data_IF_965244169650
#
_entry.id   IF_965244169650
#
_cell.length_a   1.000
_cell.length_b   1.000
_cell.length_c   1.000
_cell.angle_alpha   90.00
_cell.angle_beta   90.00
_cell.angle_gamma   90.00
#
_symmetry.space_group_name_H-M   'P 1'
#
loop_
_entity.id
_entity.type
_entity.pdbx_description
1 polymer ?
#
# COMPACT_ATOMS: atom_id res chain seq x y z
N UNK A 1 -14.23 -40.97 5.98
CA UNK A 1 -13.25 -40.07 4.88
C UNK A 1 -13.25 -38.92 4.68
N UNK A 2 -11.52 -38.28 5.58
CA UNK A 2 -11.87 -36.97 5.55
C UNK A 2 -10.67 -36.63 4.39
N UNK A 3 -11.47 -35.84 3.66
CA UNK A 3 -10.27 -35.22 2.80
C UNK A 3 -9.71 -34.09 2.74
N UNK A 4 -8.25 -34.01 2.86
CA UNK A 4 -7.28 -32.92 3.08
C UNK A 4 -7.59 -31.86 2.11
N UNK A 5 -8.03 -30.82 2.52
CA UNK A 5 -8.25 -29.41 1.91
C UNK A 5 -7.21 -28.59 2.63
N UNK A 6 -5.96 -28.76 2.40
CA UNK A 6 -4.44 -28.81 2.57
C UNK A 6 -3.48 -28.09 1.71
N UNK A 7 -4.23 -28.17 0.14
CA UNK A 7 -3.49 -27.84 -1.21
C UNK A 7 -3.71 -26.47 -1.63
N UNK A 8 -4.80 -26.45 -1.22
CA UNK A 8 -5.56 -25.05 -2.01
C UNK A 8 -4.70 -23.75 -1.25
N UNK A 9 -4.99 -23.69 0.28
CA UNK A 9 -4.29 -22.96 1.41
C UNK A 9 -2.97 -22.67 1.02
N UNK A 10 -2.25 -23.94 0.95
CA UNK A 10 -0.83 -23.72 0.63
C UNK A 10 -0.30 -23.17 -0.34
N UNK A 11 -1.18 -22.92 -1.71
CA UNK A 11 -0.84 -22.35 -2.93
C UNK A 11 -1.31 -21.42 -2.90
N UNK A 12 -2.59 -20.73 -1.86
CA UNK A 12 -2.65 -19.45 -1.60
C UNK A 12 -1.69 -18.76 -0.98
N UNK A 13 -0.99 -19.42 0.01
CA UNK A 13 0.15 -19.27 1.12
C UNK A 13 1.31 -18.84 0.32
N UNK A 14 1.41 -20.23 -0.56
CA UNK A 14 2.67 -19.79 -0.96
C UNK A 14 2.98 -18.33 -2.33
N UNK A 15 1.46 -18.16 -3.20
CA UNK A 15 1.36 -17.34 -3.82
C UNK A 15 1.41 -15.71 -3.29
N UNK A 16 0.90 -15.78 -2.03
CA UNK A 16 0.72 -14.92 -1.23
C UNK A 16 2.52 -14.14 -0.62
N UNK A 17 2.79 -15.31 -0.39
CA UNK A 17 4.02 -14.87 -0.10
C UNK A 17 5.30 -14.68 -0.95
N UNK A 18 5.01 -15.27 -2.85
CA UNK A 18 5.21 -14.70 -3.73
C UNK A 18 5.29 -12.88 -4.13
N UNK A 19 3.73 -12.75 -3.44
CA UNK A 19 3.63 -11.27 -3.95
C UNK A 19 3.69 -10.17 -2.16
N UNK A 20 4.02 -10.83 -1.34
CA UNK A 20 4.57 -10.34 -0.44
C UNK A 20 5.98 -9.27 0.06
N UNK A 21 5.93 -8.51 -0.96
CA UNK A 21 7.13 -7.43 -0.57
C UNK A 21 8.00 -7.29 1.10
N UNK A 22 9.61 -7.44 0.73
CA UNK A 22 9.87 -7.33 2.34
C UNK A 22 9.78 -5.70 2.55
N UNK A 23 10.19 -5.63 4.29
CA UNK A 23 10.71 -3.89 4.27
C UNK A 23 11.41 -4.02 3.65
N UNK A 24 12.84 -4.20 3.41
CA UNK A 24 14.35 -4.42 2.81
C UNK A 24 13.33 -3.22 1.41
N UNK A 25 12.45 -4.58 0.71
CA UNK A 25 12.26 -4.30 -0.70
C UNK A 25 11.69 -3.14 -0.73
N UNK A 26 10.14 -2.89 0.60
CA UNK A 26 9.89 -1.67 0.21
C UNK A 26 10.50 -0.07 0.35
N UNK A 27 12.03 -0.31 1.08
CA UNK A 27 12.16 0.60 1.49
C UNK A 27 13.11 1.30 0.32
N UNK A 28 13.64 0.04 -0.41
CA UNK A 28 14.54 0.04 -1.80
C UNK A 28 13.75 0.73 -2.76
N UNK A 29 12.10 0.32 -2.87
CA UNK A 29 11.66 0.68 -3.94
C UNK A 29 10.95 2.57 -3.76
N UNK A 30 11.07 3.01 -2.31
CA UNK A 30 10.50 4.19 -2.16
C UNK A 30 11.61 4.73 -0.92
N UNK A 31 12.70 5.39 -2.06
CA UNK A 31 13.76 6.07 -0.98
C UNK A 31 13.30 7.05 -0.12
N UNK A 32 12.33 7.57 -0.13
CA UNK A 32 11.46 8.96 0.19
C UNK A 32 11.37 8.08 1.90
N UNK A 33 11.32 6.84 1.75
CA UNK A 33 10.59 6.46 3.28
C UNK A 33 11.70 6.50 4.28
N UNK A 34 11.83 6.82 5.03
CA UNK A 34 12.74 6.56 6.11
C UNK A 34 13.57 5.36 7.02
N UNK A 35 15.01 5.67 6.97
CA UNK A 35 14.94 3.88 6.91
C UNK A 35 15.46 3.47 8.77
N UNK A 36 14.65 5.01 9.54
CA UNK A 36 15.11 4.84 11.08
C UNK A 36 13.41 3.80 11.28
N UNK A 37 12.66 3.54 10.29
CA UNK A 37 11.17 2.79 10.61
C UNK A 37 11.10 1.66 10.26
N UNK A 38 12.64 1.19 10.02
CA UNK A 38 12.85 -0.77 9.68
C UNK A 38 12.55 -1.43 10.26
N UNK A 39 12.83 -0.16 11.57
CA UNK A 39 12.78 -1.92 12.55
C UNK A 39 11.42 -1.72 13.53
N UNK A 40 10.42 -1.09 12.96
CA UNK A 40 8.85 -0.95 13.75
C UNK A 40 8.34 -1.79 13.27
N UNK A 41 7.84 -2.49 14.39
CA UNK A 41 6.53 -3.38 14.42
C UNK A 41 5.47 -2.73 13.65
N UNK A 42 5.36 -1.77 13.55
CA UNK A 42 3.87 -1.65 12.63
C UNK A 42 4.07 -1.37 11.42
N UNK A 43 5.62 -0.95 11.15
CA UNK A 43 6.15 -0.93 9.50
C UNK A 43 6.05 -2.30 9.18
N UNK A 44 6.68 -3.39 9.81
CA UNK A 44 6.18 -4.42 8.85
C UNK A 44 5.44 -5.54 8.92
N UNK A 45 4.03 -5.21 10.06
CA UNK A 45 2.65 -5.67 9.44
C UNK A 45 1.93 -4.83 8.72
N UNK A 46 2.09 -3.36 8.44
CA UNK A 46 1.51 -2.42 7.42
C UNK A 46 2.28 -3.34 5.62
N UNK A 47 3.34 -3.90 5.45
CA UNK A 47 3.95 -4.10 4.57
C UNK A 47 3.68 -5.43 3.87
N UNK A 48 3.49 -6.07 5.32
CA UNK A 48 2.81 -7.42 5.17
C UNK A 48 1.38 -7.42 4.59
N UNK A 49 0.39 -6.55 5.34
CA UNK A 49 -1.05 -6.13 4.56
C UNK A 49 -1.33 -5.29 3.53
N UNK A 50 0.04 -4.48 3.28
CA UNK A 50 -0.81 -3.98 2.08
C UNK A 50 1.03 -4.27 1.11
N UNK A 51 0.87 -5.32 1.10
CA UNK A 51 2.40 -5.40 -0.21
C UNK A 51 2.56 -5.62 -1.50
N UNK A 52 0.97 -6.82 -2.26
CA UNK A 52 0.70 -6.94 -3.25
C UNK A 52 0.06 -4.61 -3.46
N UNK A 53 -0.52 -3.86 -2.95
CA UNK A 53 -0.47 -2.62 -3.70
C UNK A 53 0.57 -1.98 -3.62
N UNK A 54 1.68 -2.05 -2.73
CA UNK A 54 2.51 -1.42 -2.41
C UNK A 54 3.61 -1.61 -3.45
N UNK A 55 3.53 -2.74 -4.13
CA UNK A 55 4.29 -3.15 -5.26
C UNK A 55 4.05 -2.83 -6.50
N UNK A 56 2.38 -2.37 -7.01
CA UNK A 56 1.88 -1.90 -7.84
C UNK A 56 2.17 0.18 -7.95
N UNK A 57 2.12 0.27 -6.38
CA UNK A 57 2.11 1.87 -6.45
C UNK A 57 3.27 2.90 -6.67
N UNK A 58 2.72 3.66 -7.88
CA UNK A 58 3.80 4.75 -8.53
C UNK A 58 4.05 5.94 -8.24
N UNK A 59 4.83 6.56 -7.93
CA UNK A 59 5.30 7.92 -7.67
C UNK A 59 4.72 9.04 -8.36
N UNK A 60 3.60 9.72 -8.34
CA UNK A 60 2.97 10.75 -9.43
C UNK A 60 4.30 11.58 -9.98
N UNK A 61 4.54 12.14 -11.11
CA UNK A 61 5.66 12.96 -12.03
C UNK A 61 4.28 14.12 -11.37
N UNK A 62 5.69 15.26 -11.82
CA UNK A 62 4.90 16.90 -11.60
C UNK A 62 4.23 16.94 -12.19
N UNK A 63 4.02 16.43 -13.39
CA UNK A 63 3.53 16.92 -14.73
C UNK A 63 1.91 16.26 -14.85
N UNK A 64 1.53 15.14 -13.56
CA UNK A 64 0.52 14.41 -13.54
C UNK A 64 -0.65 15.12 -13.51
N UNK A 65 -1.87 15.36 -14.10
CA UNK A 65 -3.00 16.20 -13.48
C UNK A 65 -4.17 15.20 -12.72
N UNK A 66 -5.25 16.10 -11.84
CA UNK A 66 -5.81 15.85 -10.69
C UNK A 66 -6.41 14.44 -10.97
N UNK A 67 -6.08 13.34 -10.05
CA UNK A 67 -6.71 12.34 -9.72
C UNK A 67 -5.85 10.85 -10.71
N UNK A 68 -4.60 10.61 -10.96
CA UNK A 68 -3.73 9.68 -11.41
C UNK A 68 -4.75 8.53 -11.61
N UNK A 69 -4.14 7.70 -12.44
CA UNK A 69 -4.27 6.31 -12.24
C UNK A 69 -4.30 5.49 -10.72
N UNK A 70 -4.62 4.31 -10.76
CA UNK A 70 -4.61 3.67 -9.46
C UNK A 70 -3.40 3.71 -8.81
N UNK A 71 -2.31 3.06 -9.45
CA UNK A 71 -0.66 3.41 -9.26
C UNK A 71 -0.98 4.07 -8.32
N UNK A 72 -1.07 5.26 -9.00
CA UNK A 72 -0.92 6.80 -8.41
C UNK A 72 -1.43 6.67 -6.99
N UNK A 73 -2.88 6.43 -7.22
CA UNK A 73 -3.77 6.02 -5.95
C UNK A 73 -3.18 5.82 -4.85
N UNK A 74 -2.63 4.90 -5.07
CA UNK A 74 -1.99 3.71 -3.78
C UNK A 74 -0.66 4.20 -3.44
N UNK A 75 0.01 4.93 -3.92
CA UNK A 75 1.50 5.69 -3.58
C UNK A 75 0.83 7.10 -2.93
N UNK A 76 -0.16 7.66 -3.47
CA UNK A 76 -1.08 8.83 -2.37
C UNK A 76 -1.25 8.35 -0.83
N UNK A 77 -1.99 6.81 -0.70
CA UNK A 77 -2.91 6.82 0.30
C UNK A 77 -2.06 5.98 1.18
N UNK A 78 -0.80 5.42 0.62
CA UNK A 78 -0.06 4.27 1.39
C UNK A 78 1.30 4.51 1.83
N UNK A 79 1.96 5.22 0.73
CA UNK A 79 3.20 5.94 0.97
C UNK A 79 3.61 7.43 0.93
N UNK A 80 2.70 8.39 0.84
CA UNK A 80 3.21 9.47 0.92
C UNK A 80 3.08 10.03 2.47
N UNK A 81 2.82 9.62 3.40
CA UNK A 81 2.65 9.96 5.08
C UNK A 81 4.17 9.59 5.31
N UNK A 82 4.51 8.91 4.76
CA UNK A 82 5.78 8.24 5.10
C UNK A 82 6.93 8.89 4.62
N UNK A 83 6.88 9.52 3.39
CA UNK A 83 7.66 10.12 2.57
C UNK A 83 7.45 11.74 2.77
N UNK A 84 6.16 12.15 3.22
CA UNK A 84 6.43 13.54 4.29
C UNK A 84 6.64 13.72 5.67
N UNK A 85 7.39 12.42 6.25
CA UNK A 85 7.72 11.92 7.30
C UNK A 85 9.29 12.01 6.95
N UNK A 86 9.38 11.62 5.63
CA UNK A 86 11.05 11.39 5.59
C UNK A 86 11.87 12.89 5.02
N UNK A 87 10.73 14.26 4.58
CA UNK A 87 11.31 15.50 4.44
C UNK A 87 11.12 16.30 5.71
N UNK A 88 10.76 15.69 6.96
CA UNK A 88 10.83 15.99 8.27
C UNK A 88 8.97 17.21 8.53
N UNK A 89 8.12 16.96 7.39
CA UNK A 89 7.02 17.71 7.76
C UNK A 89 5.97 16.98 8.59
N UNK A 90 6.38 15.70 8.94
CA UNK A 90 5.29 14.70 9.64
C UNK A 90 6.26 14.55 11.00
N UNK A 91 5.89 14.04 12.22
CA UNK A 91 6.58 13.53 13.12
C UNK A 91 6.51 11.94 13.46
N UNK A 92 7.45 11.49 13.71
CA UNK A 92 7.48 9.65 13.86
C UNK A 92 5.94 9.76 14.21
N UNK A 93 5.87 9.55 15.54
CA UNK A 93 4.63 9.28 16.08
C UNK A 93 3.64 9.18 15.39
N UNK A 94 3.05 10.57 15.40
CA UNK A 94 1.83 10.76 14.43
C UNK A 94 1.89 10.47 13.40
N UNK A 95 3.24 9.37 12.50
CA UNK A 95 2.98 8.94 11.20
C UNK A 95 2.58 7.68 11.96
N UNK A 96 3.37 6.55 12.54
CA UNK A 96 3.11 5.49 13.27
C UNK A 96 1.25 5.48 13.49
N UNK A 97 1.09 6.17 14.42
CA UNK A 97 -0.50 6.17 14.61
C UNK A 97 -1.29 6.53 13.09
N UNK A 98 -0.93 6.99 12.67
CA UNK A 98 -1.75 6.69 10.99
C UNK A 98 -1.60 5.62 10.67
N UNK A 99 -0.26 4.62 9.85
CA UNK A 99 -0.04 3.82 10.21
C UNK A 99 -0.63 2.59 10.79
N UNK A 100 -0.61 2.81 12.02
CA UNK A 100 -1.63 1.55 12.84
C UNK A 100 -3.84 1.68 12.63
N UNK A 101 -3.52 3.14 12.18
CA UNK A 101 -5.02 3.43 12.16
C UNK A 101 -5.20 2.68 10.60
N UNK A 102 -4.91 2.82 9.53
CA UNK A 102 -5.08 2.14 8.71
C UNK A 102 -5.35 0.98 8.52
N UNK A 103 -4.18 0.11 9.01
CA UNK A 103 -4.07 -1.43 9.64
C UNK A 103 -5.37 -1.89 10.39
N UNK A 104 -6.08 -1.22 11.43
CA UNK A 104 -7.43 -0.97 11.79
C UNK A 104 -8.22 -1.38 10.86
N UNK A 105 -8.23 -0.49 9.82
CA UNK A 105 -9.55 -0.47 8.64
C UNK A 105 -9.40 -1.35 7.86
N UNK A 106 -8.17 -1.35 7.76
CA UNK A 106 -8.02 -2.99 6.38
C UNK A 106 -8.61 -3.55 7.10
N UNK A 107 -8.10 -4.08 8.39
CA UNK A 107 -8.52 -5.47 9.26
C UNK A 107 -10.29 -5.33 9.36
N UNK A 108 -11.19 -4.22 9.22
CA UNK A 108 -12.37 -4.06 9.54
C UNK A 108 -12.75 -4.97 7.92
N UNK A 109 -12.54 -4.67 6.63
CA UNK A 109 -12.56 -5.01 5.77
C UNK A 109 -11.47 -5.55 4.15
N UNK A 110 -10.93 -6.26 5.02
CA UNK A 110 -9.62 -7.10 3.64
C UNK A 110 -9.96 -6.66 2.54
N UNK A 111 -11.09 -7.36 2.15
CA UNK A 111 -11.68 -8.14 0.93
C UNK A 111 -11.87 -6.79 -0.41
N UNK A 112 -12.45 -5.77 0.48
CA UNK A 112 -12.83 -4.63 -0.23
C UNK A 112 -11.88 -3.21 0.02
N UNK A 113 -10.90 -3.39 0.71
CA UNK A 113 -9.92 -2.40 1.22
C UNK A 113 -9.33 -1.70 0.13
N UNK A 114 -8.61 -1.99 -1.05
CA UNK A 114 -7.95 -1.97 -2.08
C UNK A 114 -9.17 -1.04 -3.49
N UNK A 115 -10.78 -1.44 -3.24
CA UNK A 115 -11.80 -0.65 -3.57
C UNK A 115 -12.27 0.94 -2.87
N UNK A 116 -11.51 0.30 -1.86
CA UNK A 116 -12.28 2.10 -0.89
C UNK A 116 -10.93 3.15 -0.79
N UNK A 117 -9.59 2.70 -1.15
CA UNK A 117 -8.26 3.84 -1.69
C UNK A 117 -8.27 4.67 -2.45
N UNK A 118 -9.09 4.12 -3.95
CA UNK A 118 -9.29 4.47 -5.10
C UNK A 118 -10.24 5.07 -5.26
N UNK A 119 -10.94 6.41 -5.58
CA UNK A 119 -11.76 6.93 -5.53
C UNK A 119 -12.74 6.79 -6.86
N UNK A 120 -14.18 5.95 -6.22
CA UNK A 120 -15.12 6.27 -7.24
C UNK A 120 -14.88 7.13 -8.55
N UNK A 121 -15.14 6.65 -9.47
CA UNK A 121 -14.43 7.39 -10.78
C UNK A 121 -15.96 8.39 -10.78
N UNK A 122 -16.14 9.38 -11.15
CA UNK A 122 -17.38 10.45 -10.53
C UNK A 122 -18.04 9.66 -12.26
N UNK A 123 -19.60 10.16 -12.03
CA UNK A 123 -20.28 9.68 -13.25
C UNK A 123 -19.68 11.26 -14.36
N UNK A 124 -19.19 10.84 -15.09
CA UNK A 124 -19.00 11.71 -16.99
C UNK A 124 -17.68 11.95 -16.34
N UNK A 125 -16.79 11.11 -15.77
CA UNK A 125 -15.03 11.57 -15.72
C UNK A 125 -14.40 11.57 -17.85
N UNK A 126 -13.95 12.10 -18.07
CA UNK A 126 -13.74 11.86 -19.17
C UNK A 126 -11.95 10.46 -19.36
N UNK A 127 -12.30 9.85 -20.61
CA UNK A 127 -11.36 8.73 -20.58
C UNK A 127 -10.18 9.57 -20.85
N UNK A 128 -9.05 9.71 -19.63
CA UNK A 128 -7.70 9.35 -20.28
C UNK A 128 -6.81 8.47 -21.18
N UNK A 129 -7.53 8.81 -22.32
CA UNK A 129 -6.82 8.31 -23.99
C UNK A 129 -5.72 9.02 -24.58
N UNK A 130 -4.19 8.41 -24.50
CA UNK A 130 -3.09 9.26 -24.54
C UNK A 130 -3.40 9.54 -25.58
N UNK A 131 -2.88 11.04 -26.51
CA UNK A 131 -3.08 11.69 -27.28
C UNK A 131 -2.07 10.99 -28.37
#
# INVERSE_FOLDING_TARGET
MVQIRLSSDLDHKVRAARSSITVDEFLARFPEVPTDLRDEAVLREYVAAFGPLLGFAQKPSPCMGTGGDAPHVFYTRLVNDLAIYGIGLAKRDRTLARLEKLLEEYRRLPATFACTLVPRRAPGAPRIGCA
#
